data_IF_073251118184
#
_entry.id   IF_073251118184
#
_cell.length_a   1.000
_cell.length_b   1.000
_cell.length_c   1.000
_cell.angle_alpha   90.00
_cell.angle_beta   90.00
_cell.angle_gamma   90.00
#
_symmetry.space_group_name_H-M   'P 1'
#
loop_
_entity.id
_entity.type
_entity.pdbx_description
1 polymer ?
#
# COMPACT_ATOMS: atom_id res chain seq x y z
N UNK A 1 12.32 4.17 -6.14
CA UNK A 1 11.49 3.73 -6.94
C UNK A 1 11.09 4.21 -8.41
N UNK A 2 10.78 4.14 -9.60
CA UNK A 2 10.68 5.23 -10.45
C UNK A 2 8.91 4.94 -10.78
N UNK A 3 8.48 5.90 -11.47
CA UNK A 3 7.21 5.59 -12.06
C UNK A 3 7.01 4.55 -13.16
N UNK A 4 8.07 4.33 -13.40
CA UNK A 4 7.93 3.63 -14.82
C UNK A 4 7.73 1.70 -14.46
N UNK A 5 8.37 1.86 -13.40
CA UNK A 5 8.13 0.45 -12.77
C UNK A 5 6.62 0.41 -11.95
N UNK A 6 6.01 1.25 -12.05
CA UNK A 6 4.51 1.15 -11.72
C UNK A 6 3.89 0.34 -12.97
N UNK A 7 4.55 0.58 -13.54
CA UNK A 7 3.17 -0.08 -15.04
C UNK A 7 2.51 -1.29 -15.06
N UNK A 8 1.33 -1.36 -15.60
CA UNK A 8 0.57 -2.84 -15.57
C UNK A 8 1.35 -3.20 -16.13
N UNK A 9 1.95 -4.58 -15.10
CA UNK A 9 2.61 -5.66 -16.06
C UNK A 9 4.64 -5.95 -14.72
N UNK A 10 4.71 -4.74 -14.45
CA UNK A 10 5.84 -4.44 -13.97
C UNK A 10 5.59 -4.28 -12.22
N UNK A 11 4.74 -3.88 -11.94
CA UNK A 11 4.55 -3.48 -10.29
C UNK A 11 4.12 -4.13 -9.74
N UNK A 12 3.64 -5.53 -9.61
CA UNK A 12 3.90 -6.56 -8.71
C UNK A 12 5.39 -7.37 -8.84
N UNK A 13 5.98 -7.18 -9.71
CA UNK A 13 7.45 -7.57 -9.57
C UNK A 13 8.57 -6.50 -8.86
N UNK A 14 7.77 -5.62 -9.07
CA UNK A 14 8.95 -4.57 -8.01
C UNK A 14 8.30 -4.38 -6.83
N UNK A 15 6.77 -4.30 -6.37
CA UNK A 15 6.54 -5.01 -5.21
C UNK A 15 7.02 -5.99 -4.61
N UNK A 16 6.84 -7.23 -4.76
CA UNK A 16 7.46 -8.08 -4.65
C UNK A 16 9.00 -8.04 -4.42
N UNK A 17 9.56 -7.45 -5.09
CA UNK A 17 11.42 -7.22 -4.92
C UNK A 17 11.42 -6.04 -3.76
N UNK A 18 10.44 -5.02 -3.39
CA UNK A 18 10.75 -4.32 -1.86
C UNK A 18 10.33 -5.10 -1.13
N UNK A 19 9.40 -6.22 -0.93
CA UNK A 19 9.26 -7.01 0.06
C UNK A 19 10.73 -8.10 0.61
N UNK A 20 10.88 -8.52 -0.61
CA UNK A 20 12.11 -9.10 -0.53
C UNK A 20 13.23 -8.34 0.03
N UNK A 21 13.44 -7.40 -0.78
CA UNK A 21 14.92 -6.38 -0.14
C UNK A 21 14.74 -6.18 1.08
N UNK A 22 13.85 -5.52 1.77
CA UNK A 22 13.40 -5.29 3.20
C UNK A 22 12.92 -6.14 4.06
N UNK A 23 13.00 -7.12 3.77
CA UNK A 23 12.92 -8.58 4.61
C UNK A 23 14.40 -8.84 4.67
N UNK A 24 14.99 -8.94 3.72
CA UNK A 24 16.70 -9.31 4.12
C UNK A 24 17.40 -8.67 4.45
N UNK A 25 17.34 -7.10 4.00
CA UNK A 25 18.21 -5.53 4.53
C UNK A 25 18.13 -5.67 5.77
N UNK A 26 17.02 -6.37 6.42
CA UNK A 26 17.24 -6.24 8.34
C UNK A 26 18.70 -6.50 8.83
N UNK A 27 19.51 -6.94 8.46
CA UNK A 27 20.94 -7.81 8.76
C UNK A 27 21.92 -6.43 8.93
N UNK A 28 21.61 -5.20 8.09
CA UNK A 28 23.02 -4.47 8.02
C UNK A 28 22.63 -3.19 7.99
N UNK A 29 22.01 -2.39 8.12
CA UNK A 29 21.69 -0.91 7.99
C UNK A 29 20.96 -0.06 8.50
N UNK A 30 21.16 0.60 9.86
CA UNK A 30 20.84 1.59 10.24
C UNK A 30 20.51 3.06 9.06
N UNK A 31 19.50 2.91 8.49
CA UNK A 31 18.95 3.41 7.26
C UNK A 31 17.76 4.37 7.35
N UNK A 32 17.64 5.62 8.44
CA UNK A 32 16.51 5.84 9.21
C UNK A 32 15.64 7.37 8.01
N UNK A 33 15.46 6.09 6.67
CA UNK A 33 14.43 7.10 5.85
C UNK A 33 14.07 6.38 5.21
N UNK A 34 12.39 6.26 5.79
CA UNK A 34 11.76 5.63 4.99
C UNK A 34 10.99 4.27 5.49
N UNK A 35 11.06 3.34 6.21
CA UNK A 35 11.05 2.06 6.83
C UNK A 35 10.28 2.71 8.05
N UNK A 36 8.76 3.31 7.95
CA UNK A 36 7.81 3.72 9.26
C UNK A 36 7.58 2.05 9.88
N UNK A 37 8.60 1.69 11.00
CA UNK A 37 7.89 0.45 10.97
C UNK A 37 9.15 -0.32 11.64
N UNK A 38 10.18 0.20 12.91
CA UNK A 38 11.03 -0.21 13.37
C UNK A 38 11.13 -1.36 14.19
N UNK A 39 9.74 -2.45 14.06
CA UNK A 39 9.63 -3.59 14.76
C UNK A 39 8.42 -2.96 15.37
N UNK A 40 7.83 -1.58 15.24
CA UNK A 40 6.97 -1.33 16.81
C UNK A 40 5.95 -1.37 15.79
N UNK A 41 4.76 -1.96 16.55
CA UNK A 41 3.34 -2.74 16.94
C UNK A 41 2.84 -1.31 16.40
N UNK A 42 2.04 -1.63 15.54
CA UNK A 42 1.00 0.19 14.94
C UNK A 42 -0.45 -1.41 14.37
N UNK A 43 -1.51 -0.14 15.11
CA UNK A 43 -3.07 -0.74 13.83
C UNK A 43 -3.07 0.32 12.76
N UNK A 44 -3.13 -0.90 11.52
CA UNK A 44 -3.42 -0.74 10.27
C UNK A 44 -5.10 -0.03 10.07
N UNK A 45 -5.63 0.91 10.09
CA UNK A 45 -7.06 1.23 10.07
C UNK A 45 -7.53 1.73 8.32
N UNK A 46 -7.98 1.52 7.97
CA UNK A 46 -8.53 1.90 6.75
C UNK A 46 -10.14 2.28 7.01
N UNK A 47 -9.86 3.54 7.01
CA UNK A 47 -11.70 4.33 7.27
C UNK A 47 -11.71 6.19 6.32
N UNK A 48 -12.84 6.28 6.01
CA UNK A 48 -12.87 7.58 4.97
C UNK A 48 -12.19 7.97 3.85
N UNK A 49 -11.83 6.27 3.06
CA UNK A 49 -10.77 6.65 2.29
C UNK A 49 -9.20 6.60 2.58
N UNK A 50 -9.08 6.89 3.55
CA UNK A 50 -7.92 6.58 3.93
C UNK A 50 -6.89 5.47 4.87
N UNK A 51 -5.59 5.45 4.99
CA UNK A 51 -4.74 4.26 5.61
C UNK A 51 -4.54 5.01 6.54
N UNK A 52 -4.59 4.84 7.80
CA UNK A 52 -3.87 5.49 8.93
C UNK A 52 -2.82 4.24 9.41
N UNK A 53 -2.49 4.39 10.24
CA UNK A 53 -1.48 4.10 11.14
C UNK A 53 -1.91 4.28 12.62
N UNK A 54 -2.05 3.99 13.24
CA UNK A 54 -2.10 4.41 14.61
C UNK A 54 -1.55 3.58 15.55
N UNK A 55 -1.04 4.28 16.18
CA UNK A 55 -0.42 3.79 18.03
C UNK A 55 -1.23 3.07 18.44
N UNK A 56 -0.78 2.06 19.07
CA UNK A 56 -1.34 1.32 19.79
C UNK A 56 -1.54 1.40 21.38
N UNK A 57 -0.57 2.03 21.78
CA UNK A 57 -0.53 2.70 23.16
C UNK A 57 -1.53 4.04 23.54
N UNK A 58 -2.08 4.66 22.63
CA UNK A 58 -2.38 5.98 22.85
C UNK A 58 -3.60 6.28 22.16
N UNK A 59 -3.68 5.43 20.67
CA UNK A 59 -4.55 5.41 19.64
C UNK A 59 -4.20 6.93 18.36
N UNK A 60 -3.19 7.65 18.82
CA UNK A 60 -2.63 8.49 17.95
C UNK A 60 -2.50 8.33 16.31
N UNK A 61 -2.96 8.98 15.54
CA UNK A 61 -2.38 8.71 13.96
C UNK A 61 -1.24 8.94 14.06
N UNK A 62 -0.39 7.97 13.56
CA UNK A 62 1.07 8.38 13.26
C UNK A 62 1.19 8.75 11.84
N UNK A 63 0.49 8.10 11.18
CA UNK A 63 0.49 8.70 9.32
C UNK A 63 -0.92 8.35 8.76
N UNK A 64 -0.67 9.28 7.98
CA UNK A 64 -2.41 9.23 7.16
C UNK A 64 -2.04 9.24 5.86
N UNK A 65 -2.15 8.60 4.94
CA UNK A 65 -1.83 7.94 3.56
C UNK A 65 -3.63 7.87 2.63
N UNK A 66 -3.65 8.95 2.23
CA UNK A 66 -4.53 9.13 0.93
C UNK A 66 -4.77 7.37 0.50
N UNK A 67 -5.86 6.86 -0.06
CA UNK A 67 -6.08 5.29 -0.62
C UNK A 67 -6.07 5.91 -1.98
N UNK A 68 -6.64 6.88 -2.45
CA UNK A 68 -6.27 7.41 -4.13
C UNK A 68 -5.18 7.89 -4.55
N UNK A 69 -4.34 7.77 -3.31
CA UNK A 69 -2.69 8.30 -3.78
C UNK A 69 -1.81 7.21 -3.75
N UNK A 70 -2.41 6.08 -3.55
CA UNK A 70 -1.83 4.39 -3.23
C UNK A 70 -1.60 4.31 -4.85
N UNK A 71 -0.24 4.02 -5.58
CA UNK A 71 0.06 3.64 -6.76
C UNK A 71 -0.44 2.28 -6.90
N UNK A 72 0.50 1.36 -6.08
CA UNK A 72 0.33 -0.20 -6.01
C UNK A 72 0.43 -0.58 -4.60
N UNK A 73 -0.29 -1.50 -4.09
CA UNK A 73 -0.26 -2.72 -3.36
C UNK A 73 -0.06 -4.11 -3.17
N UNK A 74 0.39 -4.79 -2.11
CA UNK A 74 0.66 -6.26 -3.13
C UNK A 74 1.14 -7.02 -1.17
N UNK A 75 0.77 -8.28 -1.22
CA UNK A 75 1.20 -9.03 -0.51
C UNK A 75 2.18 -9.97 -0.93
N UNK A 76 2.81 -10.28 0.43
CA UNK A 76 3.85 -11.70 0.36
C UNK A 76 3.58 -12.33 0.14
N UNK A 77 4.46 -13.72 -0.87
CA UNK A 77 3.70 -15.28 -1.28
C UNK A 77 4.04 -15.85 -0.20
N UNK A 78 5.11 -16.09 0.40
CA UNK A 78 5.56 -16.20 1.23
C UNK A 78 4.96 -17.60 2.03
N UNK A 79 4.52 -16.15 3.17
CA UNK A 79 3.34 -16.77 4.39
C UNK A 79 2.36 -15.90 4.40
N UNK A 80 1.81 -15.27 3.31
CA UNK A 80 0.74 -14.39 3.22
C UNK A 80 0.21 -13.08 4.20
N UNK A 81 0.87 -12.85 4.86
CA UNK A 81 1.12 -11.70 5.99
C UNK A 81 2.07 -10.56 5.77
N UNK A 82 2.61 -10.64 4.93
CA UNK A 82 3.54 -9.30 4.56
C UNK A 82 2.19 -8.46 3.57
N UNK A 83 2.23 -7.37 3.76
CA UNK A 83 1.43 -6.23 3.09
C UNK A 83 2.14 -5.53 2.44
N UNK A 84 2.72 -4.45 1.50
CA UNK A 84 3.23 -3.82 1.04
C UNK A 84 1.96 -2.64 0.78
N UNK A 85 2.61 -1.16 0.18
CA UNK A 85 2.20 -0.70 -0.58
C UNK A 85 3.07 0.74 -0.91
N UNK A 86 2.59 1.14 -1.74
CA UNK A 86 3.95 2.36 -2.64
C UNK A 86 3.05 3.43 -2.66
N UNK A 87 3.19 4.69 -2.06
CA UNK A 87 2.67 5.96 -2.15
C UNK A 87 3.47 6.67 -2.16
N UNK A 88 3.63 8.12 -3.10
CA UNK A 88 4.08 9.31 -3.11
C UNK A 88 4.33 9.95 -1.75
N UNK A 89 5.88 9.98 -1.23
CA UNK A 89 5.73 10.67 -0.18
C UNK A 89 5.70 12.46 -0.56
N UNK A 90 4.90 12.82 1.12
CA UNK A 90 4.53 14.09 0.82
C UNK A 90 5.56 15.41 0.72
N UNK A 91 6.57 15.24 1.21
CA UNK A 91 7.72 16.16 1.59
C UNK A 91 8.57 16.23 0.70
N UNK A 92 9.20 14.58 -0.26
CA UNK A 92 10.05 14.60 -1.06
C UNK A 92 9.84 14.49 -1.76
N UNK A 93 8.33 13.99 -2.69
CA UNK A 93 7.99 13.89 -3.85
C UNK A 93 8.29 11.98 -4.38
N UNK A 94 9.09 11.72 -4.07
CA UNK A 94 9.83 10.37 -3.82
C UNK A 94 8.76 9.40 -3.77
N UNK A 95 8.45 8.21 -4.35
CA UNK A 95 7.77 7.22 -4.47
C UNK A 95 8.60 6.17 -3.59
N UNK A 96 7.88 6.13 -2.01
CA UNK A 96 8.41 5.32 -0.89
C UNK A 96 7.09 3.99 -1.13
N UNK A 97 8.57 2.72 -0.67
CA UNK A 97 7.64 1.38 -0.47
C UNK A 97 7.88 1.45 0.98
N UNK A 98 6.21 1.10 1.86
CA UNK A 98 5.94 0.69 2.85
C UNK A 98 5.38 -0.93 3.10
N UNK A 99 6.16 -1.57 3.81
CA UNK A 99 6.16 -2.81 4.14
C UNK A 99 5.76 -3.33 5.45
N UNK A 100 4.84 -4.08 5.97
CA UNK A 100 3.74 -4.84 6.97
C UNK A 100 3.84 -6.16 7.40
N UNK A 101 4.82 -6.60 8.11
CA UNK A 101 4.24 -8.15 8.79
C UNK A 101 2.80 -8.17 9.42
N UNK A 102 1.48 -8.48 9.18
CA UNK A 102 0.28 -8.38 9.93
C UNK A 102 0.09 -9.49 10.62
N UNK A 103 -0.90 -9.36 11.41
CA UNK A 103 -1.03 -10.64 12.11
C UNK A 103 -2.66 -11.21 11.26
N UNK A 104 -3.01 -10.66 11.05
CA UNK A 104 -3.85 -10.96 10.61
C UNK A 104 -3.96 -11.17 8.41
N UNK A 105 -4.71 -12.29 8.08
CA UNK A 105 -4.30 -12.25 6.54
C UNK A 105 -3.84 -11.20 5.61
N UNK A 106 -2.79 -11.09 5.02
CA UNK A 106 -2.61 -9.63 4.08
C UNK A 106 -3.69 -9.09 3.06
N UNK A 107 -4.45 -10.67 2.48
CA UNK A 107 -5.01 -10.61 1.48
C UNK A 107 -6.64 -10.00 1.94
N UNK A 108 -6.52 -9.65 3.17
CA UNK A 108 -7.97 -8.74 3.24
C UNK A 108 -7.60 -7.27 3.52
N UNK A 109 -6.62 -7.06 3.80
CA UNK A 109 -6.12 -5.56 3.79
C UNK A 109 -5.91 -5.34 2.23
N UNK A 110 -5.19 -6.23 1.15
CA UNK A 110 -5.70 -5.80 -0.01
C UNK A 110 -7.10 -6.12 -1.04
N UNK A 111 -8.04 -6.56 -0.21
CA UNK A 111 -9.36 -7.33 -0.61
C UNK A 111 -9.82 -5.60 -0.35
N UNK A 112 -9.96 -5.17 0.49
CA UNK A 112 -10.34 -4.27 1.40
C UNK A 112 -10.12 -2.36 0.88
N UNK A 113 -8.79 -2.69 0.15
CA UNK A 113 -8.14 -1.41 -0.39
C UNK A 113 -8.78 -1.40 -1.29
N UNK A 114 -8.91 -2.77 -2.39
CA UNK A 114 -9.91 -2.84 -3.47
C UNK A 114 -11.31 -2.34 -4.14
N UNK A 115 -11.98 -2.33 -2.91
CA UNK A 115 -13.45 -2.39 -2.66
C UNK A 115 -13.22 -1.03 -2.14
N UNK A 116 -12.50 -0.31 -1.52
CA UNK A 116 -12.44 1.21 -1.41
C UNK A 116 -12.22 2.02 -2.67
N UNK A 117 -10.81 1.37 -3.55
CA UNK A 117 -10.97 1.82 -4.94
C UNK A 117 -12.02 1.91 -5.86
N UNK A 118 -12.89 0.65 -6.06
CA UNK A 118 -13.87 0.64 -6.67
C UNK A 118 -15.37 1.45 -6.44
N UNK A 119 -15.61 1.69 -5.35
CA UNK A 119 -16.45 2.70 -4.85
C UNK A 119 -15.64 4.24 -5.18
N UNK A 120 -14.60 4.61 -5.20
CA UNK A 120 -13.79 5.82 -5.77
C UNK A 120 -13.77 6.09 -7.44
N UNK A 121 -13.99 5.06 -7.61
CA UNK A 121 -13.98 5.16 -9.31
C UNK A 121 -16.20 5.66 -9.54
N UNK A 122 -15.61 6.87 -10.26
CA UNK A 122 -17.36 7.08 -10.41
C UNK A 122 -17.80 6.51 -11.45
N UNK A 123 -18.52 5.79 -11.15
CA UNK A 123 -19.76 4.75 -12.42
C UNK A 123 -19.69 5.59 -13.37
N UNK A 124 -18.54 5.50 -14.70
CA UNK A 124 -19.13 5.78 -16.00
C UNK A 124 -20.04 6.10 -16.37
N UNK A 125 -20.85 6.68 -16.38
CA UNK A 125 -22.60 6.03 -17.12
C UNK A 125 -22.29 5.22 -18.02
N UNK A 126 -22.98 3.88 -17.68
CA UNK A 126 -22.96 2.87 -19.09
C UNK A 126 -23.32 3.74 -19.78
N UNK A 127 -22.74 4.01 -21.59
CA UNK A 127 -23.31 4.04 -22.44
C UNK A 127 -24.34 3.29 -23.45
N UNK A 128 -24.68 4.49 -23.11
CA UNK A 128 -26.19 3.63 -23.95
C UNK A 128 -25.71 3.70 -25.10
N UNK A 129 -25.49 2.32 -25.82
CA UNK A 129 -25.24 1.96 -27.20
C UNK A 129 -26.32 1.94 -28.26
N UNK A 130 -26.48 3.03 -28.39
CA UNK A 130 -27.54 3.98 -29.93
C UNK A 130 -27.31 2.63 -30.97
N UNK A 131 -28.18 1.32 -30.57
CA UNK A 131 -28.15 0.29 -31.87
C UNK A 131 -28.51 1.20 -33.10
N UNK A 132 -27.82 1.43 -34.00
CA UNK A 132 -28.37 2.29 -35.88
C UNK A 132 -29.09 1.11 -36.29
N UNK A 133 -30.15 1.02 -36.71
CA UNK A 133 -30.38 1.00 -38.00
C UNK A 133 -31.54 0.00 -38.22
#
# INVERSE_FOLDING_TARGET
MAEEDLSPGKSSVAVNNCIRQLSYCKNDIRDTVGIWGEGKDMYLVLENNMLNLVDPMDRSVLHSQAIASIRVWGVGRDNGRDFAYVARDKDTRILKCHVFRCDTPAKAIATSLHLICSRLKPSLPASTSSAPG
#
